data_IF_753526497960
#
_entry.id   IF_753526497960
#
_cell.length_a   1.000
_cell.length_b   1.000
_cell.length_c   1.000
_cell.angle_alpha   90.00
_cell.angle_beta   90.00
_cell.angle_gamma   90.00
#
_symmetry.space_group_name_H-M   'P 1'
#
loop_
_entity.id
_entity.type
_entity.pdbx_description
1 polymer ?
#
# COMPACT_ATOMS: atom_id res chain seq x y z
N UNK A 1 -35.89 22.55 -49.39
CA UNK A 1 -34.97 21.84 -49.91
C UNK A 1 -33.43 22.58 -50.78
N UNK A 2 -32.57 21.71 -49.95
CA UNK A 2 -31.10 22.17 -50.78
C UNK A 2 -30.35 21.69 -49.56
N UNK A 3 -29.55 20.15 -49.73
CA UNK A 3 -28.71 19.80 -49.05
C UNK A 3 -26.94 19.70 -49.01
N UNK A 4 -26.23 20.17 -48.26
CA UNK A 4 -25.00 20.26 -48.91
C UNK A 4 -24.23 19.70 -47.37
N UNK A 5 -23.91 18.34 -47.55
CA UNK A 5 -22.25 17.78 -47.07
C UNK A 5 -21.37 18.89 -46.59
N UNK A 6 -20.99 18.01 -45.34
CA UNK A 6 -20.21 16.90 -45.36
C UNK A 6 -18.76 16.69 -45.44
N UNK A 7 -17.60 17.08 -44.18
CA UNK A 7 -16.17 16.60 -44.40
C UNK A 7 -16.20 16.54 -42.90
N UNK A 8 -15.85 15.51 -42.52
CA UNK A 8 -14.70 15.30 -41.41
C UNK A 8 -13.53 15.14 -41.71
N UNK A 9 -12.56 15.78 -40.70
CA UNK A 9 -11.07 15.79 -40.69
C UNK A 9 -10.88 14.52 -39.50
N UNK A 10 -10.61 13.18 -39.93
CA UNK A 10 -9.72 12.90 -38.69
C UNK A 10 -8.00 12.96 -38.73
N UNK A 11 -7.42 13.60 -37.70
CA UNK A 11 -6.32 13.46 -36.73
C UNK A 11 -5.49 12.42 -37.08
N UNK A 12 -4.25 12.32 -37.09
CA UNK A 12 -3.40 10.91 -37.49
C UNK A 12 -2.84 10.58 -36.31
N UNK A 13 -2.85 9.39 -35.90
CA UNK A 13 -2.09 8.41 -35.02
C UNK A 13 -0.72 8.83 -34.75
N UNK A 14 -0.45 8.84 -33.69
CA UNK A 14 0.93 9.53 -33.04
C UNK A 14 1.54 7.79 -32.44
N UNK A 15 1.96 7.01 -32.99
CA UNK A 15 3.15 6.03 -32.68
C UNK A 15 4.61 6.41 -32.47
N UNK A 16 4.99 6.50 -30.87
CA UNK A 16 6.44 6.75 -30.54
C UNK A 16 6.43 5.89 -29.91
N UNK A 17 6.89 4.34 -30.21
CA UNK A 17 8.05 3.51 -29.82
C UNK A 17 9.14 4.07 -29.39
N UNK A 18 9.52 3.81 -28.43
CA UNK A 18 11.11 4.26 -27.71
C UNK A 18 11.28 3.30 -27.11
N UNK A 19 13.00 2.99 -27.77
CA UNK A 19 13.97 1.43 -27.34
C UNK A 19 14.43 1.92 -26.58
N UNK A 20 14.88 0.37 -25.91
CA UNK A 20 15.88 0.18 -24.76
C UNK A 20 16.91 0.39 -25.09
N UNK A 21 17.72 1.61 -24.47
CA UNK A 21 19.26 1.16 -24.22
C UNK A 21 19.42 0.44 -22.95
N UNK A 22 20.08 -0.63 -23.48
CA UNK A 22 20.80 -1.62 -21.98
C UNK A 22 22.16 -0.80 -22.22
N UNK A 23 22.38 0.16 -20.86
CA UNK A 23 23.82 0.22 -20.83
C UNK A 23 24.77 -0.76 -19.85
N UNK A 24 25.47 -1.94 -20.32
CA UNK A 24 26.35 -2.66 -19.73
C UNK A 24 27.41 -2.32 -18.80
N UNK A 25 26.85 -2.33 -17.65
CA UNK A 25 28.42 -2.10 -17.23
C UNK A 25 28.88 -3.24 -16.73
N UNK A 26 30.51 -3.58 -17.65
CA UNK A 26 32.04 -4.29 -17.48
C UNK A 26 32.33 -4.16 -15.87
N UNK A 27 31.98 -4.91 -15.56
CA UNK A 27 33.26 -5.64 -13.63
C UNK A 27 34.28 -6.02 -14.54
N UNK A 28 35.98 -5.83 -14.07
CA UNK A 28 37.06 -6.83 -14.88
C UNK A 28 37.49 -6.66 -13.46
N UNK A 29 38.34 -7.50 -13.44
CA UNK A 29 40.34 -8.27 -12.68
C UNK A 29 39.46 -8.32 -11.10
N UNK A 30 39.97 -9.04 -9.90
CA UNK A 30 41.26 -10.43 -10.36
C UNK A 30 40.96 -11.54 -9.98
N UNK A 31 41.67 -12.54 -10.53
CA UNK A 31 42.19 -13.65 -10.13
C UNK A 31 43.63 -13.86 -9.40
N UNK A 32 43.37 -14.44 -8.53
CA UNK A 32 44.54 -15.25 -7.89
C UNK A 32 44.69 -16.59 -7.43
N UNK A 33 45.57 -17.35 -7.49
CA UNK A 33 45.71 -18.68 -7.99
C UNK A 33 46.89 -19.14 -7.06
N UNK A 34 46.73 -19.56 -5.83
CA UNK A 34 47.91 -20.49 -5.10
C UNK A 34 47.15 -21.48 -4.28
N UNK A 35 47.32 -22.62 -3.99
CA UNK A 35 48.78 -24.11 -4.60
C UNK A 35 47.59 -25.00 -3.54
N UNK A 36 48.46 -26.41 -4.29
CA UNK A 36 48.14 -27.70 -3.82
C UNK A 36 49.32 -27.92 -2.90
N UNK A 37 49.00 -28.45 -1.66
CA UNK A 37 49.31 -29.30 -0.80
C UNK A 37 49.22 -30.61 -0.67
N UNK A 38 49.21 -32.21 -0.40
CA UNK A 38 48.29 -33.01 0.22
C UNK A 38 49.33 -33.62 1.24
N UNK A 39 48.74 -34.55 2.79
CA UNK A 39 49.21 -35.66 3.21
C UNK A 39 48.39 -36.25 4.15
N UNK A 40 47.88 -37.08 4.67
CA UNK A 40 47.95 -38.58 5.12
C UNK A 40 47.80 -38.69 6.92
N UNK A 41 46.79 -38.49 7.15
CA UNK A 41 46.19 -39.93 8.09
C UNK A 41 46.58 -40.13 9.68
N UNK A 42 46.31 -40.91 10.89
CA UNK A 42 44.60 -41.11 10.79
C UNK A 42 44.50 -41.14 12.28
N UNK A 43 43.09 -41.60 12.26
CA UNK A 43 42.55 -42.00 14.03
C UNK A 43 41.54 -41.62 14.69
N UNK A 44 40.44 -42.47 14.91
CA UNK A 44 39.25 -42.48 16.02
C UNK A 44 37.62 -42.01 15.70
N UNK A 45 37.05 -42.93 16.28
CA UNK A 45 35.68 -42.80 15.79
C UNK A 45 34.78 -41.66 16.84
N UNK A 46 34.40 -40.30 16.00
CA UNK A 46 33.04 -39.86 16.62
C UNK A 46 31.94 -39.51 16.58
N UNK A 47 31.09 -40.05 17.32
CA UNK A 47 29.42 -40.15 17.04
C UNK A 47 28.90 -39.21 16.70
N UNK A 48 27.94 -39.28 15.78
CA UNK A 48 27.28 -38.71 15.05
C UNK A 48 26.05 -38.44 15.82
N UNK A 49 25.60 -36.80 15.95
CA UNK A 49 24.33 -36.25 16.85
C UNK A 49 23.39 -36.28 16.27
N UNK A 50 21.92 -37.02 16.30
CA UNK A 50 20.85 -37.37 15.69
C UNK A 50 20.73 -35.30 15.16
N UNK A 51 19.97 -36.01 13.62
CA UNK A 51 19.25 -34.82 12.87
C UNK A 51 18.16 -34.54 13.55
N UNK A 52 18.35 -33.40 15.03
CA UNK A 52 17.64 -32.40 15.17
C UNK A 52 16.65 -31.67 13.75
N UNK A 53 15.85 -31.97 13.87
CA UNK A 53 15.32 -30.81 12.69
C UNK A 53 15.33 -29.31 12.73
N UNK A 54 15.99 -28.82 11.67
CA UNK A 54 16.38 -27.31 11.31
C UNK A 54 14.57 -26.67 11.42
N UNK A 55 14.14 -26.05 12.18
CA UNK A 55 12.64 -25.35 12.22
C UNK A 55 13.50 -24.37 10.60
N UNK A 56 12.24 -24.97 9.63
CA UNK A 56 12.58 -24.32 8.39
C UNK A 56 11.60 -22.78 8.37
N UNK A 57 12.61 -21.94 9.16
CA UNK A 57 12.32 -20.40 8.59
C UNK A 57 11.85 -20.39 7.41
N UNK A 58 10.07 -20.36 6.70
CA UNK A 58 9.92 -20.69 5.67
C UNK A 58 10.46 -19.42 4.86
N UNK A 59 10.82 -19.50 4.14
CA UNK A 59 11.35 -18.98 3.04
C UNK A 59 10.53 -18.25 2.74
N UNK A 60 9.87 -17.27 2.69
CA UNK A 60 8.35 -15.94 2.32
C UNK A 60 8.64 -16.52 0.44
N UNK A 61 8.17 -17.01 0.12
CA UNK A 61 7.90 -17.26 -1.26
C UNK A 61 7.40 -15.51 -1.88
N UNK A 62 8.32 -15.14 -2.86
CA UNK A 62 8.33 -13.99 -3.80
C UNK A 62 6.58 -13.82 -4.02
N UNK A 63 6.03 -14.84 -4.74
CA UNK A 63 4.46 -14.79 -4.29
C UNK A 63 3.55 -14.35 -3.49
N UNK A 64 4.11 -14.56 -2.48
CA UNK A 64 3.27 -13.97 -1.07
C UNK A 64 3.55 -12.27 -0.81
N UNK A 65 4.49 -11.98 -0.81
CA UNK A 65 5.45 -10.31 -1.10
C UNK A 65 4.72 -9.60 -1.83
N UNK A 66 4.40 -10.30 -3.32
CA UNK A 66 3.95 -9.40 -4.62
C UNK A 66 2.02 -9.38 -3.88
N UNK A 67 1.47 -9.88 -3.34
CA UNK A 67 0.51 -10.09 -2.91
C UNK A 67 -0.32 -8.77 -1.41
N UNK A 68 1.06 -7.79 -0.59
CA UNK A 68 0.48 -7.28 0.22
C UNK A 68 -0.20 -5.82 -0.65
N UNK A 69 -0.62 -5.31 0.70
CA UNK A 69 -1.42 -3.98 0.48
C UNK A 69 -0.61 -3.06 0.51
N UNK A 70 -0.68 -1.84 0.51
CA UNK A 70 0.42 -0.47 0.85
C UNK A 70 -0.72 0.20 1.64
N UNK A 71 -1.26 0.31 2.74
CA UNK A 71 -2.13 1.34 3.03
C UNK A 71 -2.15 2.40 3.34
N UNK A 72 -2.21 3.60 2.77
CA UNK A 72 -2.26 4.81 3.16
C UNK A 72 -3.67 6.04 3.15
N UNK A 73 -3.57 7.06 3.81
CA UNK A 73 -4.59 7.68 3.95
C UNK A 73 -3.44 9.45 4.46
N UNK A 74 -4.43 10.06 3.63
CA UNK A 74 -3.66 11.31 3.84
C UNK A 74 -4.82 12.08 4.01
N UNK A 75 -4.27 13.39 5.13
CA UNK A 75 -5.05 14.27 5.43
C UNK A 75 -4.19 15.90 4.41
N UNK A 76 -5.13 16.30 3.48
CA UNK A 76 -4.70 17.58 2.75
C UNK A 76 -5.26 19.07 3.26
N UNK A 77 -5.02 20.08 2.84
CA UNK A 77 -5.28 21.18 2.94
C UNK A 77 -7.38 21.36 2.41
N UNK A 78 -7.29 20.46 1.71
CA UNK A 78 -8.52 20.50 0.42
C UNK A 78 -8.47 19.47 -0.44
N UNK A 79 -8.91 19.48 -1.46
CA UNK A 79 -8.97 18.75 -2.87
C UNK A 79 -9.17 18.95 -3.68
N UNK A 80 -8.56 20.22 -4.06
CA UNK A 80 -7.70 20.48 -5.14
C UNK A 80 -6.59 20.33 -5.08
N UNK A 81 -5.84 19.57 -6.26
CA UNK A 81 -4.47 19.06 -6.20
C UNK A 81 -3.61 20.12 -6.77
N UNK A 82 -3.82 21.11 -7.40
CA UNK A 82 -3.95 22.23 -8.06
C UNK A 82 -3.35 23.43 -6.85
N UNK A 83 -3.90 23.20 -5.87
CA UNK A 83 -3.26 24.28 -4.86
C UNK A 83 -3.31 23.89 -3.57
N UNK A 84 -3.82 22.98 -3.05
CA UNK A 84 -3.81 22.23 -1.77
C UNK A 84 -2.76 20.95 -1.88
N UNK A 85 -2.02 21.00 -0.62
CA UNK A 85 -1.19 19.97 0.01
C UNK A 85 -1.03 19.02 1.02
N UNK A 86 -0.46 18.28 0.78
CA UNK A 86 -0.18 17.04 2.11
C UNK A 86 0.14 17.76 3.54
N UNK A 87 -0.24 17.36 4.56
CA UNK A 87 -0.42 17.40 5.88
C UNK A 87 -0.14 16.60 6.96
N UNK A 88 -0.96 15.84 6.55
CA UNK A 88 -0.38 14.22 7.50
C UNK A 88 -0.23 13.16 6.25
N UNK A 89 0.54 12.13 6.67
CA UNK A 89 0.23 11.22 5.75
C UNK A 89 0.44 10.11 7.20
N UNK A 90 0.24 8.86 6.89
CA UNK A 90 0.21 7.58 7.42
C UNK A 90 0.43 6.26 6.75
N UNK A 91 0.96 5.38 6.93
CA UNK A 91 1.22 4.13 5.86
C UNK A 91 1.34 3.00 7.18
N UNK A 92 0.55 1.71 6.41
CA UNK A 92 0.45 0.43 6.92
C UNK A 92 0.47 -0.67 5.59
N UNK A 93 1.53 -1.43 5.78
CA UNK A 93 1.65 -2.49 5.19
C UNK A 93 0.61 -3.98 5.49
N UNK A 94 -0.09 -4.57 4.50
CA UNK A 94 -0.99 -6.02 5.49
C UNK A 94 -0.60 -7.33 4.21
N UNK A 95 -0.77 -8.20 4.60
CA UNK A 95 -0.97 -9.38 3.61
C UNK A 95 -1.94 -9.11 3.37
N UNK A 96 -2.08 -10.27 2.14
CA UNK A 96 -3.80 -10.47 1.76
C UNK A 96 -4.68 -10.71 2.47
N UNK A 97 -4.52 -11.28 3.42
CA UNK A 97 -5.56 -11.52 4.40
C UNK A 97 -5.72 -10.63 5.43
N UNK A 98 -5.69 -9.76 4.85
CA UNK A 98 -5.65 -8.33 5.51
C UNK A 98 -4.92 -8.03 7.29
N UNK A 99 -3.78 -9.24 7.43
CA UNK A 99 -3.36 -8.92 8.38
C UNK A 99 -2.38 -8.08 8.45
N UNK A 100 -2.02 -6.79 9.41
CA UNK A 100 -1.14 -6.05 9.85
C UNK A 100 0.71 -6.88 10.06
N UNK A 101 1.35 -6.41 8.86
CA UNK A 101 2.62 -6.96 8.79
C UNK A 101 3.64 -6.09 9.35
N UNK A 102 3.40 -4.81 9.31
CA UNK A 102 4.47 -3.45 9.50
C UNK A 102 3.25 -2.51 9.61
N UNK A 103 3.83 -1.58 10.79
CA UNK A 103 3.28 -0.20 10.81
C UNK A 103 4.86 0.70 10.46
N UNK A 104 4.28 1.86 9.12
CA UNK A 104 5.24 2.66 8.47
C UNK A 104 5.23 4.01 9.69
N UNK A 105 5.37 5.06 9.04
CA UNK A 105 5.85 6.15 9.79
C UNK A 105 4.33 6.62 9.65
N UNK A 106 4.17 7.63 10.35
CA UNK A 106 2.70 8.39 10.62
C UNK A 106 3.51 10.06 10.83
N UNK A 107 3.72 10.96 9.48
CA UNK A 107 4.09 12.25 9.83
C UNK A 107 3.46 13.24 9.32
N UNK A 108 3.45 14.05 9.96
CA UNK A 108 2.50 15.90 9.81
C UNK A 108 4.30 16.33 8.63
N UNK A 109 3.68 16.91 7.78
CA UNK A 109 4.28 17.57 6.73
C UNK A 109 4.29 19.46 7.16
N UNK A 110 5.46 20.04 7.25
CA UNK A 110 5.18 21.10 7.78
C UNK A 110 4.99 21.97 6.39
N UNK A 111 3.85 23.06 6.39
CA UNK A 111 3.16 24.17 5.32
C UNK A 111 3.47 25.41 5.65
N UNK A 112 3.35 26.32 4.78
CA UNK A 112 3.22 27.90 5.29
C UNK A 112 1.90 27.82 5.46
N UNK A 113 1.84 29.07 6.49
CA UNK A 113 0.78 29.42 7.50
C UNK A 113 -0.42 30.55 6.45
N UNK A 114 0.31 30.64 5.50
CA UNK A 114 -0.59 31.52 4.24
C UNK A 114 -1.58 30.37 3.87
N UNK A 115 -1.23 28.99 3.60
CA UNK A 115 -1.89 28.14 3.01
C UNK A 115 -3.05 27.46 4.02
N UNK A 116 -2.44 27.76 5.51
CA UNK A 116 -3.57 26.93 6.39
C UNK A 116 -4.43 27.98 6.49
N UNK A 117 -4.14 29.29 6.63
CA UNK A 117 -5.18 30.57 6.31
C UNK A 117 -6.30 30.32 5.13
N UNK A 118 -5.58 30.10 4.22
CA UNK A 118 -6.45 29.84 2.88
C UNK A 118 -7.11 29.04 3.06
N UNK A 119 -6.93 27.84 3.88
CA UNK A 119 -8.24 26.42 3.81
C UNK A 119 -9.57 26.70 3.96
N UNK A 120 -10.44 25.68 3.19
CA UNK A 120 -11.67 25.96 3.48
C UNK A 120 -12.35 26.15 5.23
N UNK A 121 -13.30 26.84 5.54
CA UNK A 121 -14.35 26.51 6.66
C UNK A 121 -14.43 24.69 7.22
N UNK A 122 -14.21 24.28 6.61
CA UNK A 122 -14.71 23.01 6.82
C UNK A 122 -13.46 22.08 7.43
N UNK A 123 -12.12 22.71 6.56
CA UNK A 123 -10.95 21.88 6.53
C UNK A 123 -10.39 22.89 7.92
N UNK A 124 -10.60 24.25 8.24
CA UNK A 124 -10.10 24.97 9.21
C UNK A 124 -10.93 24.37 10.57
N UNK A 125 -12.14 23.85 10.31
CA UNK A 125 -12.74 23.09 11.64
C UNK A 125 -12.35 22.24 11.90
N UNK A 126 -12.18 21.23 11.34
CA UNK A 126 -11.76 19.56 11.54
C UNK A 126 -10.41 19.72 11.46
N UNK A 127 -9.23 20.24 10.75
CA UNK A 127 -7.93 20.31 10.94
C UNK A 127 -7.72 21.22 12.42
N UNK A 128 -8.56 22.03 13.12
CA UNK A 128 -8.30 22.53 14.42
C UNK A 128 -8.87 21.42 15.20
N UNK A 129 -10.05 20.84 15.07
CA UNK A 129 -10.32 20.39 16.71
C UNK A 129 -9.75 19.29 16.74
N UNK A 130 -9.09 18.34 15.63
CA UNK A 130 -7.83 17.28 15.72
C UNK A 130 -6.76 17.90 16.47
N UNK A 131 -6.05 18.82 16.68
CA UNK A 131 -5.00 19.69 16.70
C UNK A 131 -3.62 19.67 15.24
N UNK A 132 -4.49 18.92 14.25
CA UNK A 132 -3.52 18.79 13.02
C UNK A 132 -2.89 20.22 12.46
N UNK A 133 -3.96 20.77 12.47
CA UNK A 133 -3.46 22.83 12.06
C UNK A 133 -1.85 23.20 13.19
N UNK A 134 -2.18 23.12 14.04
CA UNK A 134 -1.12 23.22 14.78
C UNK A 134 -0.34 22.13 14.55
N UNK A 135 -0.15 21.12 14.89
CA UNK A 135 1.28 19.97 14.52
C UNK A 135 1.32 20.63 13.41
N UNK A 136 1.01 20.68 12.17
CA UNK A 136 1.73 21.28 10.97
C UNK A 136 2.45 22.47 10.78
N UNK A 137 2.15 24.03 12.11
CA UNK A 137 3.18 24.55 11.97
C UNK A 137 4.14 24.42 13.03
N UNK A 138 3.83 23.62 13.87
CA UNK A 138 5.34 23.20 14.71
C UNK A 138 6.01 21.87 13.53
N UNK A 139 5.38 21.39 13.07
CA UNK A 139 6.51 19.97 12.53
C UNK A 139 7.63 21.11 11.71
N UNK A 140 8.79 20.48 11.26
CA UNK A 140 9.70 20.48 10.43
C UNK A 140 10.07 19.27 9.64
N UNK A 141 8.93 18.56 9.16
CA UNK A 141 9.75 17.79 8.42
C UNK A 141 9.10 18.56 6.85
N UNK A 142 9.85 18.28 6.28
CA UNK A 142 9.34 18.70 5.17
C UNK A 142 8.76 17.76 3.69
N UNK A 143 8.10 17.90 2.94
CA UNK A 143 7.11 17.11 1.69
C UNK A 143 8.41 15.84 1.19
N UNK A 144 9.91 16.24 0.82
CA UNK A 144 10.50 15.35 0.09
C UNK A 144 11.11 14.19 1.69
N UNK A 145 11.54 15.13 2.37
CA UNK A 145 11.91 14.43 3.49
C UNK A 145 11.12 13.07 4.08
N UNK A 146 9.70 13.56 3.50
CA UNK A 146 8.49 12.42 4.46
C UNK A 146 8.10 11.97 3.20
N UNK A 147 8.47 12.28 1.84
CA UNK A 147 8.28 11.01 0.64
C UNK A 147 9.79 9.89 1.00
N UNK A 148 11.11 10.37 1.20
CA UNK A 148 11.91 9.85 1.88
C UNK A 148 11.75 8.45 2.02
N UNK A 149 11.10 9.07 3.92
CA UNK A 149 10.46 7.93 4.80
C UNK A 149 9.91 6.69 4.32
N UNK A 150 9.01 7.46 3.55
CA UNK A 150 7.39 6.21 3.31
C UNK A 150 8.31 5.47 2.28
N UNK A 151 9.09 5.96 1.14
CA UNK A 151 9.69 5.51 0.03
C UNK A 151 10.53 4.30 0.32
N UNK A 152 11.35 4.90 1.76
CA UNK A 152 12.31 3.70 2.05
C UNK A 152 11.93 2.39 3.17
N UNK A 153 10.29 2.83 4.03
CA UNK A 153 9.58 2.08 4.47
C UNK A 153 9.17 0.84 3.12
N UNK A 154 8.44 1.21 2.42
CA UNK A 154 7.91 0.69 1.35
C UNK A 154 8.52 -0.09 0.84
N UNK A 155 9.57 0.10 0.52
CA UNK A 155 10.94 -0.60 -0.21
C UNK A 155 11.33 -2.21 0.46
N UNK A 156 11.18 -2.17 2.27
CA UNK A 156 11.28 -2.88 2.94
C UNK A 156 10.41 -4.20 2.70
N UNK A 157 9.30 -3.22 2.64
CA UNK A 157 8.25 -4.40 2.55
C UNK A 157 7.36 -4.84 1.38
N UNK A 158 7.88 -4.46 0.45
CA UNK A 158 6.92 -4.48 -0.99
C UNK A 158 8.21 -4.44 -2.09
N UNK A 159 8.24 -5.57 -3.03
CA UNK A 159 9.14 -5.61 -4.23
C UNK A 159 8.19 -4.36 -5.33
N UNK A 160 9.18 -3.67 -6.50
CA UNK A 160 8.28 -2.48 -7.19
C UNK A 160 7.83 -2.89 -7.41
N UNK A 161 6.69 -1.86 -7.46
CA UNK A 161 6.01 -2.15 -8.94
C UNK A 161 4.99 -3.30 -8.72
N UNK A 162 4.93 -4.08 -8.04
CA UNK A 162 3.58 -5.25 -7.29
C UNK A 162 2.59 -5.06 -6.46
N UNK A 163 2.92 -4.49 -5.56
CA UNK A 163 1.70 -3.90 -4.70
C UNK A 163 0.89 -3.06 -4.94
N UNK A 164 -0.36 -2.70 -4.83
CA UNK A 164 -1.51 -1.56 -4.84
C UNK A 164 -1.77 -0.90 -3.74
N UNK A 165 -1.91 0.35 -3.67
CA UNK A 165 -2.43 1.12 -2.76
C UNK A 165 -3.93 0.95 -2.64
N UNK A 166 -3.90 1.09 -1.21
CA UNK A 166 -4.95 0.60 -0.44
C UNK A 166 -5.49 1.55 0.53
N UNK A 167 -6.99 1.81 0.70
CA UNK A 167 -7.50 2.47 1.80
C UNK A 167 -8.95 2.72 1.09
N UNK A 168 -9.72 3.70 1.71
CA UNK A 168 -11.00 4.58 1.85
C UNK A 168 -11.18 5.96 0.77
N UNK A 169 -11.77 5.22 -0.35
CA UNK A 169 -11.60 6.45 -1.29
C UNK A 169 -10.27 6.57 -1.95
N UNK A 170 -9.14 5.79 -1.80
CA UNK A 170 -7.93 6.28 -1.91
C UNK A 170 -7.57 6.72 -3.48
N UNK A 171 -8.25 6.70 -3.91
CA UNK A 171 -8.19 7.74 -5.53
C UNK A 171 -7.50 9.11 -5.50
N UNK A 172 -8.56 9.70 -4.59
CA UNK A 172 -8.18 11.28 -3.55
C UNK A 172 -6.67 11.13 -3.67
N UNK A 173 -6.03 10.32 -2.38
CA UNK A 173 -5.31 10.31 -2.05
C UNK A 173 -4.03 9.91 -3.03
N UNK A 174 -4.23 9.08 -3.88
CA UNK A 174 -3.47 8.66 -5.04
C UNK A 174 -3.14 9.73 -5.93
N UNK A 175 -4.59 10.82 -6.31
CA UNK A 175 -4.21 12.42 -6.60
C UNK A 175 -2.78 12.87 -6.49
N UNK A 176 -2.90 13.16 -5.23
CA UNK A 176 -1.97 14.02 -4.35
C UNK A 176 -0.63 13.12 -4.83
N UNK A 177 -0.56 11.68 -4.31
CA UNK A 177 0.62 11.35 -4.49
C UNK A 177 1.53 11.12 -5.43
N UNK A 178 0.46 11.16 -6.69
CA UNK A 178 0.91 11.11 -8.17
C UNK A 178 2.01 12.49 -8.19
N UNK A 179 1.54 13.43 -7.50
CA UNK A 179 2.20 14.75 -8.34
C UNK A 179 2.85 15.19 -7.64
N UNK A 180 2.44 14.84 -5.50
CA UNK A 180 3.65 15.47 -4.79
C UNK A 180 4.70 14.38 -4.33
N UNK A 181 4.34 13.10 -4.19
CA UNK A 181 5.58 11.71 -3.78
C UNK A 181 5.44 11.04 -5.28
N UNK A 182 5.92 11.17 -6.67
CA UNK A 182 6.12 10.10 -7.53
C UNK A 182 7.26 9.24 -7.20
N UNK A 183 8.33 9.23 -6.43
CA UNK A 183 8.65 8.03 -6.27
C UNK A 183 8.22 7.18 -5.82
N UNK A 184 7.69 7.62 -4.18
CA UNK A 184 6.71 6.51 -3.85
C UNK A 184 5.36 6.31 -4.56
N UNK A 185 5.06 6.69 -5.32
CA UNK A 185 3.91 5.99 -6.72
C UNK A 185 4.70 5.31 -7.34
N UNK A 186 6.04 5.40 -7.98
CA UNK A 186 6.73 4.30 -8.82
C UNK A 186 6.94 3.19 -8.20
N UNK A 187 7.19 3.59 -6.99
CA UNK A 187 7.58 2.09 -6.27
C UNK A 187 6.04 1.13 -6.18
N UNK A 188 4.65 1.94 -6.30
CA UNK A 188 3.59 1.32 -6.00
C UNK A 188 3.15 0.67 -7.54
N UNK A 189 2.16 -0.58 -7.65
CA UNK A 189 1.53 -0.79 -8.80
C UNK A 189 0.42 0.31 -9.47
N UNK A 190 0.01 0.25 -10.24
CA UNK A 190 -0.81 1.30 -10.90
C UNK A 190 -2.43 1.29 -10.64
N UNK A 191 -3.13 -0.08 -9.89
CA UNK A 191 -4.25 -0.50 -9.33
C UNK A 191 -4.05 0.04 -8.10
N UNK A 192 -5.71 0.30 -8.15
CA UNK A 192 -5.69 0.39 -6.23
C UNK A 192 -6.74 -0.23 -5.90
N UNK A 193 -6.75 -0.65 -4.42
CA UNK A 193 -7.56 -1.08 -3.70
C UNK A 193 -8.43 -0.07 -2.71
N UNK A 194 -9.92 0.26 -3.20
CA UNK A 194 -10.79 0.75 -2.80
C UNK A 194 -11.67 0.72 -2.08
N UNK A 195 -11.48 1.00 -0.52
CA UNK A 195 -12.55 0.21 0.35
C UNK A 195 -13.98 0.95 -0.23
N UNK A 196 -14.03 1.77 -0.42
CA UNK A 196 -15.39 3.14 -0.87
C UNK A 196 -16.02 2.17 -1.48
N UNK A 197 -15.41 1.63 -3.26
CA UNK A 197 -15.59 0.86 -4.15
C UNK A 197 -16.90 -0.51 -3.30
N UNK A 198 -16.07 -1.03 -2.66
CA UNK A 198 -16.96 -2.43 -1.86
C UNK A 198 -17.87 -1.72 -1.14
N UNK A 199 -18.02 -0.67 -0.57
CA UNK A 199 -18.54 0.30 0.52
C UNK A 199 -19.75 0.17 -0.53
N UNK A 200 -19.56 0.87 -1.43
CA UNK A 200 -20.72 1.38 -2.31
C UNK A 200 -21.75 0.29 -2.77
N UNK A 201 -20.95 -0.88 -3.27
CA UNK A 201 -21.75 -2.21 -3.81
C UNK A 201 -22.48 -2.96 -2.83
N UNK A 202 -22.08 -3.04 -1.20
CA UNK A 202 -22.47 -3.62 -0.04
C UNK A 202 -23.71 -2.65 -0.04
N UNK A 203 -24.19 -1.62 -0.12
CA UNK A 203 -24.87 -0.27 -0.28
C UNK A 203 -26.24 -0.58 -0.79
N UNK A 204 -25.89 -0.90 -1.99
CA UNK A 204 -26.55 -0.93 -3.27
C UNK A 204 -27.17 -3.08 -3.20
N UNK A 205 -26.31 -3.73 -3.11
CA UNK A 205 -26.43 -5.01 -3.76
C UNK A 205 -26.57 -5.99 -2.05
N UNK A 206 -26.26 -5.26 -1.04
CA UNK A 206 -26.64 -6.29 0.65
C UNK A 206 -26.64 -4.99 1.36
N UNK A 207 -28.09 -4.81 0.91
CA UNK A 207 -28.36 -3.15 2.29
C UNK A 207 -28.83 -3.86 3.60
N UNK A 208 -28.89 -5.17 4.16
CA UNK A 208 -29.20 -5.15 4.91
C UNK A 208 -27.51 -5.54 5.82
N UNK A 209 -26.86 -6.33 5.38
CA UNK A 209 -25.31 -6.10 5.73
C UNK A 209 -24.58 -4.96 5.55
N UNK A 210 -24.62 -4.17 5.11
CA UNK A 210 -24.58 -2.55 4.87
C UNK A 210 -24.43 -1.79 6.40
N UNK A 211 -26.50 -1.86 6.80
CA UNK A 211 -26.47 -1.37 8.24
C UNK A 211 -26.03 -1.79 9.56
N UNK A 212 -24.87 -3.02 9.26
CA UNK A 212 -24.21 -3.42 10.52
C UNK A 212 -22.93 -3.35 10.49
N UNK A 213 -22.69 -1.99 9.06
CA UNK A 213 -20.89 -2.42 8.97
C UNK A 213 -20.34 -1.72 10.33
N UNK A 214 -19.29 -1.24 10.68
CA UNK A 214 -19.53 -0.74 11.73
C UNK A 214 -18.95 1.08 11.79
N UNK A 215 -19.68 1.44 12.51
CA UNK A 215 -19.48 2.83 12.66
C UNK A 215 -17.72 3.38 12.54
N UNK A 216 -17.04 4.61 11.67
CA UNK A 216 -16.21 5.02 11.94
C UNK A 216 -16.30 5.87 12.91
N UNK A 217 -14.68 6.04 13.75
CA UNK A 217 -15.14 7.09 14.40
C UNK A 217 -14.48 8.53 14.11
N UNK A 218 -14.47 8.46 13.17
CA UNK A 218 -13.57 9.50 12.18
C UNK A 218 -13.10 10.69 12.61
N UNK A 219 -11.99 10.27 13.63
CA UNK A 219 -10.94 11.12 14.10
C UNK A 219 -10.18 12.03 13.59
N UNK A 220 -10.29 11.73 12.02
CA UNK A 220 -9.27 12.63 10.99
C UNK A 220 -7.86 12.59 11.35
N UNK A 221 -7.39 11.72 11.42
CA UNK A 221 -5.97 11.10 11.82
C UNK A 221 -5.61 9.88 11.24
N UNK A 222 -4.54 10.11 10.17
CA UNK A 222 -4.07 9.47 8.87
C UNK A 222 -4.39 7.94 9.50
N UNK A 223 -3.64 7.36 10.64
CA UNK A 223 -3.34 6.25 11.13
C UNK A 223 -4.50 5.66 11.56
N UNK A 224 -5.13 6.17 12.06
CA UNK A 224 -6.29 5.35 12.90
C UNK A 224 -7.31 5.22 11.37
N UNK A 225 -7.68 6.05 10.99
CA UNK A 225 -8.21 6.57 9.76
C UNK A 225 -8.17 5.02 8.74
N UNK A 226 -6.99 4.88 8.56
CA UNK A 226 -6.21 3.15 7.88
C UNK A 226 -6.96 2.42 8.52
N UNK A 227 -6.71 2.14 9.96
CA UNK A 227 -7.04 1.09 10.69
C UNK A 227 -8.99 1.01 10.62
N UNK A 228 -9.60 1.59 10.75
CA UNK A 228 -10.68 1.67 10.29
C UNK A 228 -11.03 1.35 9.38
N UNK A 229 -10.52 1.43 7.88
CA UNK A 229 -10.28 1.11 6.72
C UNK A 229 -9.84 -0.25 6.38
N UNK A 230 -9.01 -0.65 7.54
CA UNK A 230 -8.65 -2.13 7.23
C UNK A 230 -10.40 -3.18 7.71
N UNK A 231 -10.11 -2.72 8.89
CA UNK A 231 -11.81 -3.29 9.59
C UNK A 231 -12.98 -2.93 9.01
N UNK A 232 -13.14 -2.00 8.21
CA UNK A 232 -14.36 -2.23 7.05
C UNK A 232 -14.15 -3.35 6.22
N UNK A 233 -12.76 -3.61 5.24
CA UNK A 233 -12.64 -4.23 4.34
C UNK A 233 -12.75 -5.98 4.95
N UNK A 234 -12.32 -5.76 6.03
CA UNK A 234 -12.59 -7.32 6.74
C UNK A 234 -14.08 -7.34 7.05
N UNK A 235 -14.78 -6.66 7.66
CA UNK A 235 -15.98 -7.07 7.65
C UNK A 235 -16.89 -7.09 6.18
N UNK A 236 -16.58 -6.12 5.26
CA UNK A 236 -17.04 -6.43 3.78
C UNK A 236 -16.49 -7.81 3.33
N UNK A 237 -15.30 -8.53 3.22
CA UNK A 237 -14.60 -9.79 3.41
C UNK A 237 -15.47 -10.82 3.84
N UNK A 238 -16.06 -10.76 5.13
CA UNK A 238 -16.70 -11.62 6.36
C UNK A 238 -17.96 -11.67 6.01
N UNK A 239 -18.81 -10.78 5.47
CA UNK A 239 -20.40 -10.86 5.16
C UNK A 239 -20.90 -11.04 3.70
N UNK A 240 -20.36 -10.25 2.56
CA UNK A 240 -21.10 -10.34 1.34
C UNK A 240 -19.96 -10.78 0.66
N UNK A 241 -18.86 -11.23 0.83
CA UNK A 241 -17.92 -12.54 -0.52
C UNK A 241 -18.06 -13.45 0.01
N UNK A 242 -18.13 -14.28 -1.03
CA UNK A 242 -18.12 -15.62 -0.46
C UNK A 242 -17.40 -16.14 0.38
N UNK A 243 -17.49 -17.33 0.89
CA UNK A 243 -16.79 -17.99 1.70
C UNK A 243 -15.75 -18.59 1.12
N UNK A 244 -15.02 -18.80 1.69
CA UNK A 244 -13.99 -19.59 1.21
C UNK A 244 -13.87 -21.20 1.64
N UNK A 245 -13.14 -22.01 1.04
CA UNK A 245 -13.35 -23.48 1.30
C UNK A 245 -12.69 -23.65 2.78
N UNK A 246 -11.48 -22.79 2.73
CA UNK A 246 -10.61 -23.10 3.80
C UNK A 246 -11.49 -22.88 5.11
N UNK A 247 -12.70 -22.25 5.10
CA UNK A 247 -13.84 -22.25 6.38
C UNK A 247 -14.89 -23.42 6.30
N UNK A 248 -14.74 -24.06 5.17
CA UNK A 248 -16.29 -25.06 4.72
C UNK A 248 -15.71 -26.43 5.72
N UNK A 249 -14.63 -26.50 5.76
CA UNK A 249 -13.95 -27.53 6.23
C UNK A 249 -13.94 -28.13 7.92
N UNK A 250 -14.21 -26.84 8.71
CA UNK A 250 -14.37 -26.83 10.12
C UNK A 250 -15.71 -26.83 10.70
N UNK A 251 -16.53 -26.64 9.70
CA UNK A 251 -17.80 -26.73 10.22
C UNK A 251 -18.84 -27.72 9.79
N UNK A 252 -18.58 -28.77 8.66
CA UNK A 252 -18.47 -29.87 7.99
C UNK A 252 -17.89 -31.06 9.22
N UNK A 253 -17.08 -30.80 10.06
CA UNK A 253 -16.43 -31.77 11.39
C UNK A 253 -16.48 -31.21 12.81
N UNK A 254 -17.46 -30.46 12.87
CA UNK A 254 -18.18 -29.95 14.14
C UNK A 254 -19.73 -31.02 14.27
N UNK A 255 -20.38 -31.54 13.74
CA UNK A 255 -21.73 -31.76 13.11
C UNK A 255 -21.46 -33.14 13.35
N UNK A 256 -20.53 -34.10 13.55
CA UNK A 256 -20.69 -35.59 14.19
C UNK A 256 -20.42 -35.78 15.33
N UNK A 257 -20.73 -35.55 16.36
CA UNK A 257 -21.39 -36.13 17.69
C UNK A 257 -22.46 -35.89 18.34
N UNK A 258 -23.63 -36.31 18.82
CA UNK A 258 -24.72 -36.77 19.21
C UNK A 258 -25.46 -37.83 18.50
N UNK A 259 -25.40 -38.99 18.62
CA UNK A 259 -26.28 -39.93 18.74
C UNK A 259 -26.66 -40.40 20.38
#
# INVERSE_FOLDING_TARGET
MATKTGSGLTMPVCSRSSAWVLATFRRSLFALSVGKAALSRPGSPLLAPAAGQASTRGSMSATGMSQRMVWVDLEMTGLDVEKDQIIEMACLITDSDLNILAEGPNLIIKQPDELLEGMSEWCKEHHGKSGLTQAVRDSKITLEQAEYEFLSFVRQHTPPGQCPLAGNSVHADKRFLDKYMPQFMYHLHYRIIDVSTIKELSRRWFPEEYKMVPHKKATHRALEDIRESIKELQYYRANIFKASEKNRTIVENGGSSMS
#
